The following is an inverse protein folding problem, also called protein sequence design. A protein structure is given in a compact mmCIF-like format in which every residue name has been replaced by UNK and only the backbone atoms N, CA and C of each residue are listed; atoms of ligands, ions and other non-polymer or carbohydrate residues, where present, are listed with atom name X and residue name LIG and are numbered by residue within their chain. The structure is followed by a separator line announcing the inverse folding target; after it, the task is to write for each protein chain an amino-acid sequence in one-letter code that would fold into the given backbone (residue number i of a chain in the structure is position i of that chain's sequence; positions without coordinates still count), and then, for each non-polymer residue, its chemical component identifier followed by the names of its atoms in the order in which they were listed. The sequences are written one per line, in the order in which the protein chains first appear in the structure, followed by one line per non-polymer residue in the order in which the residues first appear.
data_IF_982056406713
#
_entry.id   IF_982056406713
#
_cell.length_a   1.000
_cell.length_b   1.000
_cell.length_c   1.000
_cell.angle_alpha   90.00
_cell.angle_beta   90.00
_cell.angle_gamma   90.00
#
_symmetry.space_group_name_H-M   'P 1'
#
loop_
_entity.id
_entity.type
_entity.pdbx_description
1 polymer ?
#
# COMPACT_ATOMS: atom_id res chain seq x y z
N UNK A 1 20.05 -24.74 27.58
CA UNK A 1 19.44 -24.40 26.38
C UNK A 1 19.43 -23.00 26.73
N UNK A 2 19.68 -21.96 26.55
CA UNK A 2 19.41 -19.94 26.97
C UNK A 2 17.95 -20.31 25.78
N UNK A 3 16.58 -20.30 27.09
CA UNK A 3 15.58 -19.65 26.30
C UNK A 3 15.32 -18.18 25.59
N UNK A 4 15.70 -18.09 24.26
CA UNK A 4 15.27 -16.51 23.52
C UNK A 4 14.24 -16.29 23.59
N UNK A 5 13.36 -15.68 24.56
CA UNK A 5 12.19 -15.11 24.37
C UNK A 5 11.97 -14.16 22.86
N UNK A 6 11.31 -15.36 22.06
CA UNK A 6 10.68 -14.71 20.79
C UNK A 6 9.56 -13.42 21.31
N UNK A 7 9.95 -12.08 21.51
CA UNK A 7 9.19 -10.99 21.06
C UNK A 7 8.16 -10.80 20.13
N UNK A 8 6.82 -11.18 20.59
CA UNK A 8 5.60 -11.04 19.64
C UNK A 8 5.73 -9.85 19.17
N UNK A 9 5.41 -9.09 17.52
CA UNK A 9 5.80 -7.88 17.02
C UNK A 9 4.43 -7.25 17.37
N UNK A 10 4.50 -5.83 17.30
CA UNK A 10 3.36 -4.98 17.72
C UNK A 10 2.78 -5.14 16.61
N UNK A 11 1.51 -3.63 16.79
CA UNK A 11 0.78 -3.47 15.65
C UNK A 11 1.63 -2.15 14.65
N UNK A 12 2.03 -1.42 15.03
CA UNK A 12 3.07 -0.99 14.25
C UNK A 12 4.58 -1.81 13.26
N UNK A 13 5.03 -2.91 13.91
CA UNK A 13 5.78 -3.48 13.44
C UNK A 13 4.94 -4.39 12.11
N UNK A 14 3.81 -5.25 12.31
CA UNK A 14 2.75 -5.72 11.61
C UNK A 14 2.15 -4.45 10.73
N UNK A 15 2.18 -3.52 10.69
CA UNK A 15 1.54 -2.41 10.08
C UNK A 15 2.61 -2.36 8.32
N UNK A 16 4.13 -1.85 9.17
CA UNK A 16 4.81 -1.79 8.45
C UNK A 16 5.56 -2.75 7.30
N UNK A 17 5.60 -3.89 7.99
CA UNK A 17 5.38 -5.23 7.57
C UNK A 17 4.87 -5.24 6.32
N UNK A 18 2.94 -5.34 6.69
CA UNK A 18 2.40 -5.08 5.31
C UNK A 18 2.80 -3.92 4.34
N UNK A 19 2.87 -3.11 4.64
CA UNK A 19 2.91 -1.75 3.81
C UNK A 19 4.46 -2.03 2.65
N UNK A 20 5.45 -2.52 3.40
CA UNK A 20 6.55 -2.73 2.29
C UNK A 20 6.36 -3.98 1.36
N UNK A 21 5.85 -5.12 2.05
CA UNK A 21 5.52 -5.71 1.13
C UNK A 21 4.19 -5.40 0.04
N UNK A 22 3.69 -4.84 0.00
CA UNK A 22 2.19 -4.15 -0.87
C UNK A 22 3.10 -3.36 -1.92
N UNK A 23 4.62 -2.26 -1.04
CA UNK A 23 5.07 -2.18 -2.11
C UNK A 23 5.70 -3.00 -2.95
N UNK A 24 6.64 -3.78 -2.16
CA UNK A 24 6.93 -4.95 -3.33
C UNK A 24 7.10 -5.65 -4.36
N UNK A 25 5.25 -6.14 -3.75
CA UNK A 25 4.46 -6.43 -4.80
C UNK A 25 4.30 -5.41 -6.21
N UNK A 26 3.85 -4.57 -5.70
CA UNK A 26 3.40 -2.75 -6.42
C UNK A 26 4.65 -3.12 -7.89
N UNK A 27 6.28 -2.46 -7.11
CA UNK A 27 7.26 -2.64 -7.45
C UNK A 27 7.70 -4.34 -8.61
N UNK A 28 7.29 -5.08 -8.36
CA UNK A 28 7.24 -6.16 -8.95
C UNK A 28 6.26 -6.33 -10.52
N UNK A 29 4.87 -5.91 -9.99
CA UNK A 29 4.24 -6.24 -11.05
C UNK A 29 4.58 -4.83 -11.80
N UNK A 30 4.71 -3.49 -11.73
CA UNK A 30 4.74 -2.63 -12.51
C UNK A 30 6.45 -2.61 -13.36
N UNK A 31 7.45 -3.97 -12.86
CA UNK A 31 8.94 -4.25 -13.74
C UNK A 31 7.96 -5.29 -14.65
N UNK A 32 7.83 -6.35 -14.06
CA UNK A 32 7.48 -7.64 -14.85
C UNK A 32 6.07 -7.28 -16.25
N UNK A 33 5.24 -6.17 -15.88
CA UNK A 33 4.39 -6.03 -17.20
C UNK A 33 4.58 -4.64 -17.66
N UNK A 34 5.82 -4.37 -17.20
CA UNK A 34 6.53 -3.03 -18.26
C UNK A 34 5.25 -2.00 -18.11
N UNK A 35 4.61 -1.36 -16.86
CA UNK A 35 3.51 -0.65 -16.37
C UNK A 35 2.82 0.46 -17.99
N UNK A 36 1.76 -0.17 -18.72
CA UNK A 36 0.60 0.69 -19.35
C UNK A 36 0.64 1.56 -17.54
N UNK A 37 1.06 2.21 -17.63
CA UNK A 37 0.50 3.78 -16.71
C UNK A 37 0.22 4.57 -17.39
N UNK A 38 -0.74 4.36 -18.12
CA UNK A 38 -1.61 5.73 -18.37
C UNK A 38 -2.16 6.15 -16.70
N UNK A 39 -1.06 7.39 -16.71
CA UNK A 39 -2.27 8.18 -15.52
C UNK A 39 -3.53 8.66 -16.39
N UNK A 40 -4.43 8.38 -15.71
CA UNK A 40 -6.02 8.96 -16.15
C UNK A 40 -5.74 10.35 -15.91
N UNK A 41 -5.52 10.95 -17.14
CA UNK A 41 -5.21 12.56 -17.29
C UNK A 41 -6.48 13.16 -17.17
N UNK A 42 -7.94 12.86 -17.14
CA UNK A 42 -8.85 12.90 -17.25
C UNK A 42 -9.82 12.36 -15.96
N UNK A 43 -8.80 12.07 -15.15
CA UNK A 43 -10.20 11.77 -13.79
C UNK A 43 -10.40 13.06 -12.97
N UNK A 44 -11.69 13.75 -13.61
CA UNK A 44 -12.55 14.65 -13.56
C UNK A 44 -13.10 14.16 -12.04
N UNK A 45 -12.04 15.23 -10.69
CA UNK A 45 -12.85 15.00 -9.98
C UNK A 45 -14.04 15.78 -10.04
N UNK A 46 -14.89 15.55 -10.28
CA UNK A 46 -16.00 16.07 -10.03
C UNK A 46 -16.65 16.55 -8.44
N UNK A 47 -16.14 17.31 -7.71
CA UNK A 47 -16.68 17.54 -6.80
C UNK A 47 -17.87 18.01 -6.57
N UNK A 48 -18.84 16.60 -6.02
CA UNK A 48 -19.95 16.83 -5.71
C UNK A 48 -19.87 17.56 -4.90
N UNK A 49 -20.80 19.01 -4.87
CA UNK A 49 -20.98 19.96 -3.72
C UNK A 49 -22.06 19.13 -2.99
N UNK A 50 -21.30 18.91 -1.60
CA UNK A 50 -22.57 18.16 -0.54
C UNK A 50 -23.61 19.83 -0.44
N UNK A 51 -24.75 20.00 -0.91
CA UNK A 51 -25.82 20.47 -0.35
C UNK A 51 -26.37 20.14 0.84
N UNK A 52 -25.70 20.47 1.81
CA UNK A 52 -26.74 19.95 3.11
C UNK A 52 -28.23 20.80 3.22
N UNK A 53 -29.02 20.34 3.54
CA UNK A 53 -30.10 20.52 3.18
C UNK A 53 -31.05 21.84 4.15
#
# INVERSE_FOLDING_TARGET
MNAETIERPNSSEITIGCLLELQYHTDMYAKDRGCHHTPLKNAKIESTEYKAA
#
